data_IF_518369799346
#
_entry.id   IF_518369799346
#
_cell.length_a   1.000
_cell.length_b   1.000
_cell.length_c   1.000
_cell.angle_alpha   90.00
_cell.angle_beta   90.00
_cell.angle_gamma   90.00
#
_symmetry.space_group_name_H-M   'P 1'
#
loop_
_entity.id
_entity.type
_entity.pdbx_description
1 polymer ?
#
# COMPACT_ATOMS: atom_id res chain seq x y z
N UNK A 1 -53.05 -85.87 19.16
CA UNK A 1 -51.82 -86.00 18.63
C UNK A 1 -51.53 -84.70 17.87
N UNK A 2 -50.06 -84.02 18.32
CA UNK A 2 -50.17 -82.47 17.49
C UNK A 2 -50.18 -82.48 16.18
N UNK A 3 -50.44 -81.70 15.45
CA UNK A 3 -49.90 -81.31 13.72
C UNK A 3 -49.90 -79.79 13.80
N UNK A 4 -48.62 -79.60 13.89
CA UNK A 4 -47.77 -77.81 13.98
C UNK A 4 -48.61 -78.10 12.29
N UNK A 5 -48.85 -76.78 12.01
CA UNK A 5 -48.86 -75.73 10.47
C UNK A 5 -48.09 -74.58 11.09
N UNK A 6 -46.35 -74.79 10.06
CA UNK A 6 -45.74 -74.10 9.45
C UNK A 6 -46.38 -73.06 8.70
N UNK A 7 -46.51 -71.97 8.27
CA UNK A 7 -46.45 -71.22 6.98
C UNK A 7 -45.94 -70.19 7.33
N UNK A 8 -44.85 -70.12 7.08
CA UNK A 8 -43.96 -69.45 5.85
C UNK A 8 -44.55 -67.58 5.54
N UNK A 9 -43.41 -66.72 6.80
CA UNK A 9 -43.28 -65.44 5.84
C UNK A 9 -42.08 -65.46 5.10
N UNK A 10 -42.33 -64.84 4.37
CA UNK A 10 -41.37 -64.66 2.65
C UNK A 10 -39.88 -64.04 3.86
N UNK A 11 -39.21 -64.14 3.75
CA UNK A 11 -38.01 -63.05 3.65
C UNK A 11 -37.82 -62.34 2.28
N UNK A 12 -37.85 -61.39 2.22
CA UNK A 12 -36.80 -60.56 0.95
C UNK A 12 -36.02 -60.15 1.60
N UNK A 13 -34.67 -60.63 1.35
CA UNK A 13 -33.29 -60.46 0.77
C UNK A 13 -33.34 -59.35 0.56
N UNK A 14 -32.97 -58.08 0.99
CA UNK A 14 -32.21 -57.26 -0.17
C UNK A 14 -30.65 -56.83 0.35
N UNK A 15 -30.45 -57.86 -0.40
CA UNK A 15 -28.80 -57.24 -0.48
C UNK A 15 -27.84 -56.12 -0.72
N UNK A 16 -28.40 -55.30 0.10
CA UNK A 16 -27.56 -53.95 0.05
C UNK A 16 -26.24 -54.54 0.10
N UNK A 17 -25.41 -54.70 -0.90
CA UNK A 17 -24.20 -54.19 -0.46
C UNK A 17 -23.29 -52.82 -0.06
N UNK A 18 -23.46 -53.26 1.17
CA UNK A 18 -22.41 -51.63 2.13
C UNK A 18 -21.38 -51.88 1.39
N UNK A 19 -21.45 -50.58 1.07
CA UNK A 19 -19.78 -50.20 0.73
C UNK A 19 -19.23 -50.43 2.09
N UNK A 20 -17.74 -51.45 2.19
CA UNK A 20 -17.42 -51.01 3.53
C UNK A 20 -16.79 -49.66 3.84
N UNK A 21 -17.27 -49.10 4.70
CA UNK A 21 -16.36 -47.74 4.92
C UNK A 21 -14.95 -47.78 5.32
N UNK A 22 -14.35 -47.15 4.82
CA UNK A 22 -12.48 -47.21 3.95
C UNK A 22 -12.20 -46.45 5.78
N UNK A 23 -10.97 -47.02 5.73
CA UNK A 23 -9.79 -46.73 7.51
C UNK A 23 -8.72 -45.55 6.40
N UNK A 24 -9.00 -44.66 6.69
CA UNK A 24 -8.54 -43.52 5.17
C UNK A 24 -6.81 -43.24 5.83
N UNK A 25 -6.48 -43.63 7.34
CA UNK A 25 -5.51 -43.21 7.92
C UNK A 25 -4.72 -44.75 8.55
N UNK A 26 -5.23 -45.55 8.75
CA UNK A 26 -4.89 -46.70 8.95
C UNK A 26 -4.58 -47.35 10.59
N UNK A 27 -5.41 -47.03 11.49
CA UNK A 27 -5.94 -46.62 12.39
C UNK A 27 -6.50 -48.02 13.02
N UNK A 28 -7.38 -48.70 12.33
CA UNK A 28 -7.66 -50.18 12.13
C UNK A 28 -9.04 -49.75 12.22
N UNK A 29 -9.70 -48.72 12.17
CA UNK A 29 -11.09 -48.73 12.04
C UNK A 29 -11.59 -47.57 11.09
N UNK A 30 -13.16 -47.78 11.03
CA UNK A 30 -13.83 -47.14 9.75
C UNK A 30 -14.36 -45.73 9.63
N UNK A 31 -13.84 -45.11 8.49
CA UNK A 31 -14.06 -43.66 8.63
C UNK A 31 -15.56 -43.03 8.98
N UNK A 32 -15.52 -42.03 9.70
CA UNK A 32 -16.66 -41.27 10.42
C UNK A 32 -17.55 -40.07 9.65
N UNK A 33 -18.55 -39.67 9.25
CA UNK A 33 -19.21 -38.98 8.51
C UNK A 33 -18.71 -37.58 8.63
N UNK A 34 -17.68 -36.89 9.64
CA UNK A 34 -17.80 -35.67 9.84
C UNK A 34 -16.26 -35.02 9.83
N UNK A 35 -15.68 -35.61 8.35
CA UNK A 35 -14.46 -35.60 7.51
C UNK A 35 -13.10 -34.43 8.45
N UNK A 36 -12.54 -35.12 9.16
CA UNK A 36 -11.05 -34.98 9.75
C UNK A 36 -10.56 -36.09 9.99
N UNK A 37 -9.61 -36.69 9.30
CA UNK A 37 -9.36 -37.66 9.18
C UNK A 37 -7.08 -37.56 9.85
N UNK A 38 -6.80 -36.22 10.54
CA UNK A 38 -5.61 -35.91 10.87
C UNK A 38 -5.45 -35.37 11.97
N UNK A 39 -6.18 -35.22 13.09
CA UNK A 39 -6.06 -34.52 14.22
C UNK A 39 -7.24 -34.97 15.40
N UNK A 40 -6.93 -35.47 16.30
CA UNK A 40 -7.54 -35.29 17.78
C UNK A 40 -8.40 -34.55 17.85
N UNK A 41 -9.86 -34.97 18.34
CA UNK A 41 -10.59 -34.07 18.93
C UNK A 41 -10.25 -33.66 20.15
N UNK A 42 -10.33 -32.27 20.27
CA UNK A 42 -10.10 -31.69 21.24
C UNK A 42 -11.26 -30.92 22.58
N UNK A 43 -11.65 -31.66 23.48
CA UNK A 43 -12.56 -30.97 24.62
C UNK A 43 -11.63 -30.03 25.17
N UNK A 44 -12.57 -28.65 25.99
CA UNK A 44 -11.85 -28.25 27.11
C UNK A 44 -13.23 -28.65 28.36
N UNK A 45 -12.49 -28.72 29.66
CA UNK A 45 -12.83 -28.99 30.47
C UNK A 45 -12.33 -27.77 31.77
N UNK A 46 -13.78 -26.98 32.37
CA UNK A 46 -13.41 -25.58 32.93
C UNK A 46 -14.00 -25.88 34.37
N UNK A 47 -13.57 -25.84 35.51
CA UNK A 47 -13.89 -25.20 37.00
C UNK A 47 -13.43 -24.02 37.17
N UNK A 48 -15.32 -23.68 37.25
CA UNK A 48 -15.64 -22.25 37.13
C UNK A 48 -15.86 -21.59 38.91
N UNK A 49 -16.35 -22.63 39.40
CA UNK A 49 -16.16 -22.53 41.14
C UNK A 49 -16.24 -23.83 41.91
N UNK A 50 -15.28 -23.41 42.95
CA UNK A 50 -15.28 -24.64 44.07
C UNK A 50 -15.35 -23.79 45.82
N UNK A 51 -16.26 -24.38 46.42
CA UNK A 51 -16.34 -24.05 47.59
C UNK A 51 -16.61 -24.69 48.31
N UNK A 52 -15.55 -25.14 49.38
CA UNK A 52 -15.91 -25.70 50.99
C UNK A 52 -15.99 -25.28 51.56
N UNK A 53 -16.69 -23.68 52.12
CA UNK A 53 -16.79 -22.97 53.31
C UNK A 53 -18.07 -23.14 53.95
N UNK A 54 -19.13 -24.41 53.18
CA UNK A 54 -19.96 -24.77 53.83
C UNK A 54 -19.89 -25.59 54.68
N UNK A 55 -19.29 -26.66 54.58
CA UNK A 55 -19.04 -28.08 55.81
C UNK A 55 -19.01 -27.64 57.05
N UNK A 56 -19.24 -28.34 57.69
CA UNK A 56 -19.36 -29.01 59.68
C UNK A 56 -18.10 -29.55 59.50
N UNK A 57 -17.31 -30.50 59.54
CA UNK A 57 -15.92 -31.06 59.65
C UNK A 57 -14.78 -30.77 59.73
N UNK A 58 -14.12 -29.33 59.80
CA UNK A 58 -12.93 -28.68 59.29
C UNK A 58 -12.77 -28.47 60.20
N UNK A 59 -11.78 -28.58 60.79
CA UNK A 59 -10.68 -28.87 62.27
C UNK A 59 -9.72 -27.22 61.96
N UNK A 60 -10.43 -26.04 62.34
CA UNK A 60 -10.39 -24.80 62.11
C UNK A 60 -8.59 -24.91 62.98
N UNK A 61 -8.06 -25.80 63.40
CA UNK A 61 -6.84 -25.57 63.80
C UNK A 61 -5.30 -25.74 63.61
N UNK A 62 -5.51 -26.07 62.29
CA UNK A 62 -4.31 -26.61 61.63
C UNK A 62 -4.04 -25.73 60.33
N UNK A 63 -5.13 -24.84 59.29
CA UNK A 63 -4.59 -24.32 58.09
C UNK A 63 -5.75 -24.30 57.35
N UNK A 64 -6.05 -23.85 56.09
CA UNK A 64 -6.37 -23.67 55.22
C UNK A 64 -5.90 -25.31 54.13
N UNK A 65 -7.09 -26.18 53.34
CA UNK A 65 -6.78 -26.78 52.71
C UNK A 65 -5.54 -26.87 51.65
N UNK A 66 -4.89 -27.81 51.23
CA UNK A 66 -4.11 -27.54 49.61
C UNK A 66 -4.57 -28.79 49.26
N UNK A 67 -5.94 -28.44 48.34
CA UNK A 67 -6.78 -29.03 47.46
C UNK A 67 -6.13 -29.15 46.29
N UNK A 68 -6.27 -30.59 45.62
CA UNK A 68 -5.76 -30.37 44.26
C UNK A 68 -7.25 -31.78 43.50
N UNK A 69 -7.49 -31.22 42.18
CA UNK A 69 -8.54 -32.09 41.50
C UNK A 69 -7.49 -33.01 40.47
N UNK A 70 -7.81 -34.12 40.27
CA UNK A 70 -8.00 -35.62 39.41
C UNK A 70 -8.66 -35.41 38.80
N UNK A 71 -8.33 -35.24 37.81
CA UNK A 71 -9.53 -35.21 36.27
C UNK A 71 -9.22 -36.40 35.31
N UNK A 72 -10.25 -37.57 35.26
CA UNK A 72 -9.62 -39.14 35.02
C UNK A 72 -11.00 -38.82 33.74
N UNK A 73 -10.76 -39.05 32.79
CA UNK A 73 -11.63 -39.13 31.23
C UNK A 73 -11.01 -40.36 30.92
N UNK A 74 -12.76 -41.03 30.38
CA UNK A 74 -12.92 -42.50 29.84
C UNK A 74 -13.62 -42.19 28.39
N UNK A 75 -13.09 -42.63 27.48
CA UNK A 75 -14.20 -42.68 26.25
C UNK A 75 -14.57 -43.85 25.70
N UNK A 76 -15.48 -44.02 25.56
CA UNK A 76 -16.47 -44.75 24.95
C UNK A 76 -15.94 -46.27 26.02
N UNK A 77 -16.16 -46.03 27.43
CA UNK A 77 -15.67 -46.80 28.63
C UNK A 77 -14.41 -46.73 28.31
N UNK A 78 -13.06 -46.38 27.83
CA UNK A 78 -11.47 -46.79 27.78
C UNK A 78 -11.22 -45.72 28.78
N UNK A 79 -10.23 -45.60 28.89
CA UNK A 79 -9.40 -44.47 29.58
C UNK A 79 -8.39 -44.21 28.86
N UNK A 80 -8.77 -42.56 28.81
CA UNK A 80 -8.48 -41.94 27.93
C UNK A 80 -6.82 -41.15 28.46
N UNK A 81 -6.62 -40.33 29.29
CA UNK A 81 -5.84 -40.22 30.42
C UNK A 81 -6.67 -39.68 32.15
N UNK A 82 -5.20 -39.45 32.43
CA UNK A 82 -5.65 -38.46 33.98
C UNK A 82 -5.10 -37.59 34.29
N UNK A 83 -5.74 -36.47 34.44
CA UNK A 83 -4.99 -34.92 34.82
C UNK A 83 -4.87 -34.71 36.02
N UNK A 84 -3.53 -34.43 36.90
CA UNK A 84 -3.68 -34.01 38.58
C UNK A 84 -3.52 -32.45 37.93
N UNK A 85 -4.36 -31.62 38.52
CA UNK A 85 -4.27 -29.96 38.45
C UNK A 85 -2.92 -29.18 39.45
N UNK A 86 -3.06 -28.13 39.49
CA UNK A 86 -2.14 -27.44 40.29
C UNK A 86 -2.85 -27.42 41.77
N UNK A 87 -1.76 -27.03 43.08
CA UNK A 87 -2.25 -27.47 44.12
C UNK A 87 -2.35 -25.46 44.44
N UNK A 88 -4.08 -26.01 45.58
CA UNK A 88 -4.19 -24.52 45.67
C UNK A 88 -3.80 -24.50 47.28
N UNK A 89 -3.09 -23.71 47.69
CA UNK A 89 -2.30 -23.60 49.03
C UNK A 89 -3.35 -22.66 49.79
N UNK A 90 -3.89 -23.54 50.94
CA UNK A 90 -4.44 -22.43 51.78
C UNK A 90 -5.89 -21.69 51.56
N UNK A 91 -6.97 -22.24 50.58
CA UNK A 91 -7.85 -21.61 50.10
C UNK A 91 -9.46 -22.12 50.46
N UNK A 92 -10.26 -21.70 50.38
CA UNK A 92 -11.63 -22.52 51.04
C UNK A 92 -12.52 -21.87 49.52
N UNK A 93 -12.54 -21.17 48.93
CA UNK A 93 -12.74 -20.83 47.63
C UNK A 93 -11.97 -20.64 46.15
N UNK A 94 -12.08 -20.89 45.08
CA UNK A 94 -11.70 -20.80 43.90
C UNK A 94 -12.20 -19.74 43.00
N UNK A 95 -10.79 -18.66 43.23
CA UNK A 95 -11.92 -17.35 42.26
C UNK A 95 -11.32 -16.80 41.22
N UNK A 96 -10.72 -18.63 40.56
CA UNK A 96 -10.39 -18.34 38.78
C UNK A 96 -10.60 -19.31 38.35
N UNK A 97 -10.82 -19.54 36.59
CA UNK A 97 -11.16 -20.41 36.31
C UNK A 97 -9.73 -21.61 36.27
N UNK A 98 -10.11 -22.83 36.32
CA UNK A 98 -8.85 -24.02 35.64
C UNK A 98 -9.37 -24.78 34.55
N UNK A 99 -8.82 -24.09 33.65
CA UNK A 99 -9.31 -24.86 31.93
C UNK A 99 -8.06 -26.58 31.66
N UNK A 100 -8.49 -27.23 31.61
CA UNK A 100 -8.23 -28.51 30.67
C UNK A 100 -8.65 -28.71 29.23
N UNK A 101 -7.58 -28.64 28.58
CA UNK A 101 -7.72 -29.34 27.18
C UNK A 101 -7.47 -31.00 27.12
N UNK A 102 -8.31 -31.64 26.39
CA UNK A 102 -8.02 -33.14 26.93
C UNK A 102 -7.76 -33.55 25.22
N UNK A 103 -7.28 -34.04 25.08
CA UNK A 103 -7.47 -34.95 23.25
C UNK A 103 -8.42 -36.24 23.64
N UNK A 104 -9.36 -36.32 22.89
CA UNK A 104 -10.26 -37.74 23.01
C UNK A 104 -9.86 -38.49 21.61
N UNK A 105 -10.18 -39.86 21.53
CA UNK A 105 -10.33 -40.45 20.20
C UNK A 105 -11.65 -40.22 19.41
N UNK A 106 -11.39 -39.84 17.76
CA UNK A 106 -12.43 -39.26 17.11
C UNK A 106 -13.20 -40.42 17.08
N UNK A 107 -13.41 -41.44 17.15
CA UNK A 107 -14.71 -42.70 16.91
C UNK A 107 -15.42 -42.84 18.46
N UNK A 108 -15.38 -41.83 19.34
CA UNK A 108 -15.86 -41.84 20.54
C UNK A 108 -17.11 -40.81 20.81
N UNK A 109 -18.58 -41.30 21.37
CA UNK A 109 -19.55 -40.78 21.57
C UNK A 109 -19.76 -40.58 22.93
N UNK A 110 -19.53 -40.86 23.64
CA UNK A 110 -19.33 -40.97 25.36
C UNK A 110 -18.22 -40.97 26.15
N UNK A 111 -18.32 -39.41 26.79
CA UNK A 111 -17.19 -39.05 27.18
C UNK A 111 -17.34 -38.99 28.81
N UNK A 112 -16.47 -39.49 29.93
CA UNK A 112 -17.39 -39.87 30.90
C UNK A 112 -15.84 -39.22 31.55
N UNK A 113 -16.46 -38.36 32.83
CA UNK A 113 -15.43 -37.54 33.08
C UNK A 113 -15.65 -38.03 34.57
N UNK A 114 -14.27 -38.54 35.69
CA UNK A 114 -14.37 -39.18 36.96
C UNK A 114 -13.52 -37.75 37.43
N UNK A 115 -13.80 -36.98 38.47
CA UNK A 115 -13.52 -36.02 39.40
C UNK A 115 -13.15 -36.22 40.55
N UNK A 116 -12.15 -36.66 41.02
CA UNK A 116 -11.78 -37.09 42.04
C UNK A 116 -10.87 -35.17 43.12
N UNK A 117 -11.28 -34.63 44.27
CA UNK A 117 -10.65 -33.90 45.08
C UNK A 117 -9.62 -34.74 45.94
N UNK A 118 -8.41 -34.35 46.00
CA UNK A 118 -7.49 -35.09 46.97
C UNK A 118 -6.64 -33.93 47.98
N UNK A 119 -6.33 -34.35 49.17
CA UNK A 119 -5.40 -33.61 49.62
C UNK A 119 -4.14 -34.34 49.96
N UNK A 120 -3.01 -34.19 50.45
CA UNK A 120 -1.83 -34.76 50.17
C UNK A 120 -1.51 -35.30 51.76
N UNK A 121 -2.58 -34.88 52.95
CA UNK A 121 -2.21 -35.33 54.13
C UNK A 121 -2.52 -36.68 54.74
N UNK A 122 -2.00 -36.97 55.05
CA UNK A 122 -2.35 -38.21 55.92
C UNK A 122 -2.88 -37.89 57.46
N UNK A 123 -3.26 -37.01 57.93
CA UNK A 123 -3.38 -36.36 59.47
C UNK A 123 -5.00 -36.17 59.16
N UNK A 124 -5.29 -35.75 58.36
CA UNK A 124 -6.17 -34.48 57.72
C UNK A 124 -7.29 -35.40 56.55
N UNK A 125 -7.66 -36.57 56.37
CA UNK A 125 -8.22 -37.13 55.15
C UNK A 125 -9.38 -36.37 54.90
N UNK A 126 -10.32 -35.27 55.72
CA UNK A 126 -11.59 -35.09 55.61
C UNK A 126 -11.83 -33.62 55.03
N UNK A 127 -10.78 -32.94 54.54
CA UNK A 127 -10.90 -31.85 53.54
C UNK A 127 -11.35 -31.94 52.48
N UNK A 128 -10.96 -32.77 51.76
CA UNK A 128 -11.42 -33.18 50.13
C UNK A 128 -12.71 -34.78 50.68
N UNK A 129 -12.91 -35.32 51.99
CA UNK A 129 -13.41 -36.26 52.24
C UNK A 129 -14.41 -36.00 53.22
N UNK A 130 -15.66 -36.01 52.84
CA UNK A 130 -17.08 -35.97 53.58
C UNK A 130 -17.63 -36.80 54.90
N UNK A 131 -16.94 -37.99 54.51
CA UNK A 131 -16.73 -38.64 55.65
C UNK A 131 -15.41 -39.49 55.54
N UNK A 132 -15.38 -40.57 56.73
CA UNK A 132 -14.16 -41.22 57.14
C UNK A 132 -14.14 -42.84 56.39
N UNK A 133 -15.47 -43.06 55.06
CA UNK A 133 -15.11 -44.03 54.67
C UNK A 133 -14.44 -44.48 53.39
N UNK A 134 -14.42 -45.23 53.02
CA UNK A 134 -13.85 -46.06 51.97
C UNK A 134 -13.81 -45.48 50.38
N UNK A 135 -14.73 -44.87 50.37
CA UNK A 135 -15.67 -44.27 48.87
C UNK A 135 -15.49 -42.22 49.34
N UNK A 136 -14.20 -42.16 48.88
CA UNK A 136 -13.78 -41.11 48.25
C UNK A 136 -14.18 -40.24 47.27
N UNK A 137 -14.60 -38.38 47.88
CA UNK A 137 -15.24 -37.70 47.07
C UNK A 137 -15.05 -38.14 45.57
N UNK A 138 -15.85 -38.27 44.43
CA UNK A 138 -15.75 -38.54 43.74
C UNK A 138 -17.15 -38.02 42.96
N UNK A 139 -16.61 -37.10 41.93
CA UNK A 139 -17.65 -36.47 40.66
C UNK A 139 -17.90 -37.07 39.15
N UNK A 140 -18.54 -37.85 38.65
CA UNK A 140 -18.77 -38.72 37.98
C UNK A 140 -19.84 -37.97 36.82
N UNK A 141 -19.66 -37.62 35.58
CA UNK A 141 -20.75 -37.16 34.39
C UNK A 141 -20.39 -37.50 33.39
N UNK A 142 -21.43 -37.81 31.94
CA UNK A 142 -20.96 -38.11 30.96
C UNK A 142 -21.41 -36.81 30.50
N UNK A 143 -20.62 -36.92 28.68
CA UNK A 143 -20.82 -36.16 27.96
C UNK A 143 -21.10 -36.73 26.53
N UNK A 144 -22.23 -36.54 26.21
CA UNK A 144 -22.59 -37.18 24.84
C UNK A 144 -22.25 -36.02 23.80
N UNK A 145 -21.15 -36.16 23.06
CA UNK A 145 -19.85 -35.06 22.26
C UNK A 145 -20.59 -34.97 21.00
N UNK A 146 -21.38 -36.37 20.37
CA UNK A 146 -21.70 -36.18 19.70
C UNK A 146 -23.04 -35.12 19.39
N UNK A 147 -23.82 -35.04 20.34
CA UNK A 147 -25.10 -34.75 20.15
C UNK A 147 -25.23 -33.16 21.27
N UNK A 148 -24.34 -33.20 21.80
CA UNK A 148 -24.00 -31.67 23.03
C UNK A 148 -22.77 -30.89 23.11
N UNK A 149 -23.19 -29.68 22.71
CA UNK A 149 -21.63 -28.32 22.61
C UNK A 149 -21.22 -28.33 23.47
N UNK A 150 -21.95 -28.21 24.83
CA UNK A 150 -21.34 -27.46 25.68
C UNK A 150 -22.60 -27.76 27.20
N UNK A 151 -21.97 -28.32 28.53
CA UNK A 151 -22.65 -29.11 29.49
C UNK A 151 -21.71 -28.59 30.65
N UNK A 152 -23.25 -27.76 31.79
CA UNK A 152 -22.51 -27.70 32.86
C UNK A 152 -23.25 -28.90 33.53
N UNK A 153 -22.01 -28.88 35.29
CA UNK A 153 -22.50 -29.80 35.62
C UNK A 153 -21.73 -29.50 37.46
N UNK A 154 -22.92 -29.05 37.85
CA UNK A 154 -23.00 -29.17 39.76
C UNK A 154 -22.39 -30.37 40.33
N UNK A 155 -21.52 -30.71 40.97
CA UNK A 155 -20.70 -31.50 41.91
C UNK A 155 -20.94 -31.23 42.80
N UNK A 156 -21.76 -31.61 44.06
CA UNK A 156 -21.75 -31.72 45.21
C UNK A 156 -21.28 -33.22 45.98
N UNK A 157 -20.92 -33.01 46.84
CA UNK A 157 -20.27 -34.52 47.65
C UNK A 157 -21.59 -35.26 47.84
N UNK A 158 -23.02 -35.01 47.49
CA UNK A 158 -23.91 -35.96 47.51
C UNK A 158 -24.48 -37.14 47.38
N UNK A 159 -23.36 -37.71 46.82
CA UNK A 159 -22.89 -39.30 46.41
C UNK A 159 -23.24 -40.57 47.67
N UNK A 160 -22.89 -39.91 48.73
CA UNK A 160 -22.63 -40.92 49.73
C UNK A 160 -23.93 -41.45 50.58
N UNK A 161 -25.10 -40.34 50.64
CA UNK A 161 -26.79 -40.23 50.64
C UNK A 161 -26.59 -40.27 52.20
N UNK A 162 -25.61 -38.94 53.08
CA UNK A 162 -25.73 -38.60 54.17
C UNK A 162 -26.23 -37.29 54.39
N UNK A 163 -27.57 -37.32 54.62
CA UNK A 163 -28.51 -36.05 54.28
C UNK A 163 -27.73 -35.11 55.57
N UNK A 164 -27.45 -35.02 56.68
CA UNK A 164 -26.40 -34.71 57.66
C UNK A 164 -25.92 -33.65 57.17
N UNK A 165 -24.97 -33.22 56.64
CA UNK A 165 -23.84 -32.19 56.53
C UNK A 165 -23.70 -31.90 55.14
N UNK A 166 -23.16 -30.57 55.05
CA UNK A 166 -22.90 -29.41 54.35
C UNK A 166 -21.53 -29.57 53.27
N UNK A 167 -22.22 -30.34 51.73
CA UNK A 167 -21.21 -31.24 51.37
C UNK A 167 -20.53 -29.53 50.74
N UNK A 168 -19.28 -29.75 50.35
CA UNK A 168 -18.23 -29.30 49.39
C UNK A 168 -19.05 -28.70 47.85
N UNK A 169 -19.17 -27.90 47.37
CA UNK A 169 -19.79 -27.85 46.39
C UNK A 169 -18.56 -27.38 44.69
N UNK A 170 -18.55 -28.27 43.38
CA UNK A 170 -18.01 -27.11 42.98
C UNK A 170 -19.15 -27.27 41.56
N UNK A 171 -18.22 -26.43 40.42
CA UNK A 171 -19.18 -25.95 39.26
C UNK A 171 -18.43 -26.31 37.80
N UNK A 172 -18.86 -27.27 36.91
CA UNK A 172 -17.83 -27.84 35.93
C UNK A 172 -18.64 -27.13 34.54
N UNK A 173 -17.64 -26.95 33.51
CA UNK A 173 -18.76 -26.54 32.40
C UNK A 173 -17.43 -27.65 31.55
N UNK A 174 -17.94 -28.89 30.27
CA UNK A 174 -17.46 -29.20 29.13
C UNK A 174 -17.59 -28.79 27.52
N UNK A 175 -17.00 -28.34 27.21
CA UNK A 175 -17.06 -27.48 25.85
C UNK A 175 -16.50 -27.90 24.70
N UNK A 176 -17.51 -28.56 24.39
CA UNK A 176 -16.78 -28.82 22.39
C UNK A 176 -16.52 -27.92 21.83
N UNK A 177 -15.22 -28.03 20.90
CA UNK A 177 -15.67 -26.73 19.53
C UNK A 177 -16.16 -27.21 18.89
N UNK A 178 -16.99 -25.90 18.48
CA UNK A 178 -17.91 -26.28 17.98
C UNK A 178 -17.69 -26.72 16.34
N UNK A 179 -18.23 -27.61 15.88
CA UNK A 179 -17.82 -28.08 14.76
C UNK A 179 -19.16 -27.59 13.38
N UNK A 180 -19.91 -26.57 13.64
CA UNK A 180 -20.42 -25.82 12.44
C UNK A 180 -18.63 -24.99 11.99
N UNK A 181 -19.04 -24.91 10.54
CA UNK A 181 -18.23 -24.06 9.87
C UNK A 181 -19.12 -22.53 10.19
N UNK A 182 -18.15 -22.17 10.58
CA UNK A 182 -18.75 -20.10 10.59
C UNK A 182 -18.90 -19.81 8.78
N UNK A 183 -19.86 -19.83 8.55
CA UNK A 183 -19.93 -18.49 7.56
C UNK A 183 -20.67 -17.06 8.00
N UNK A 184 -19.49 -16.41 8.15
CA UNK A 184 -19.92 -15.01 8.93
C UNK A 184 -21.35 -14.32 8.18
N UNK A 185 -20.60 -14.41 6.78
CA UNK A 185 -21.19 -13.09 5.88
C UNK A 185 -22.28 -13.98 4.72
N UNK A 186 -22.53 -14.85 4.86
CA UNK A 186 -23.27 -16.02 4.44
C UNK A 186 -23.54 -16.09 2.58
N UNK A 187 -22.04 -16.03 2.22
CA UNK A 187 -22.06 -16.23 0.86
C UNK A 187 -21.59 -17.74 0.37
N UNK A 188 -21.59 -18.49 1.60
CA UNK A 188 -21.60 -19.99 1.25
C UNK A 188 -19.88 -20.22 1.07
N UNK A 189 -19.28 -19.03 1.08
CA UNK A 189 -17.82 -19.79 2.00
C UNK A 189 -17.78 -19.65 3.35
N UNK A 190 -16.81 -20.71 3.94
CA UNK A 190 -16.10 -20.87 5.66
C UNK A 190 -15.53 -19.68 5.93
N UNK A 191 -15.99 -19.27 6.69
CA UNK A 191 -14.69 -18.14 7.44
C UNK A 191 -13.25 -18.81 7.42
N UNK A 192 -12.63 -20.32 7.29
CA UNK A 192 -11.24 -20.77 7.42
C UNK A 192 -10.82 -20.88 6.30
N UNK A 193 -11.35 -20.72 5.02
CA UNK A 193 -11.41 -20.63 3.35
C UNK A 193 -11.57 -19.33 2.85
N UNK A 194 -12.31 -18.43 3.25
CA UNK A 194 -12.68 -17.43 3.22
C UNK A 194 -11.43 -16.31 2.84
N UNK A 195 -11.16 -15.39 2.31
CA UNK A 195 -9.98 -14.27 2.78
C UNK A 195 -10.59 -12.87 2.97
N UNK A 196 -12.05 -13.12 3.05
CA UNK A 196 -12.91 -11.98 3.06
C UNK A 196 -14.04 -12.10 3.89
N UNK A 197 -14.13 -13.23 4.95
CA UNK A 197 -15.17 -13.56 6.11
C UNK A 197 -16.18 -12.72 6.60
N UNK A 198 -16.47 -11.08 6.31
CA UNK A 198 -17.16 -10.37 6.38
C UNK A 198 -17.37 -9.63 5.08
N UNK A 199 -17.80 -10.35 4.10
CA UNK A 199 -18.13 -9.37 3.04
C UNK A 199 -18.52 -10.16 2.07
N UNK A 200 -19.73 -10.33 2.02
CA UNK A 200 -20.65 -11.38 1.03
C UNK A 200 -20.21 -11.58 -0.64
N UNK A 201 -19.71 -10.32 -0.79
CA UNK A 201 -19.63 -10.42 -2.37
C UNK A 201 -17.79 -10.93 -2.47
N UNK A 202 -17.32 -10.79 -1.59
CA UNK A 202 -15.69 -11.60 -2.23
C UNK A 202 -15.44 -12.71 -1.21
N UNK A 203 -14.77 -13.77 -1.79
CA UNK A 203 -14.13 -14.67 -0.79
C UNK A 203 -12.78 -14.87 -1.23
N UNK A 204 -12.02 -14.78 -2.18
CA UNK A 204 -11.03 -14.59 -2.85
C UNK A 204 -9.91 -13.98 -2.74
N UNK A 205 -8.61 -13.85 -2.32
CA UNK A 205 -7.62 -13.04 -2.58
C UNK A 205 -6.33 -13.64 -2.86
N UNK A 206 -6.02 -13.96 -4.11
CA UNK A 206 -5.49 -14.47 -5.01
C UNK A 206 -4.07 -14.02 -4.80
N UNK A 207 -3.43 -13.15 -4.25
CA UNK A 207 -2.17 -12.24 -4.54
C UNK A 207 -1.59 -11.79 -3.00
N UNK A 208 -2.92 -11.04 -2.36
CA UNK A 208 -2.91 -10.90 -0.51
C UNK A 208 -3.03 -9.35 -0.26
N UNK A 209 -3.43 -8.61 -1.60
CA UNK A 209 -3.27 -7.13 -1.13
C UNK A 209 -4.45 -6.60 -0.54
N UNK A 210 -5.33 -7.18 -0.19
CA UNK A 210 -6.72 -6.87 0.67
C UNK A 210 -8.17 -6.56 -0.72
N UNK A 211 -7.82 -6.62 -2.18
CA UNK A 211 -8.95 -6.78 -3.21
C UNK A 211 -9.22 -8.02 -3.49
N UNK A 212 -10.16 -8.23 -3.48
CA UNK A 212 -11.01 -10.00 -4.19
C UNK A 212 -11.24 -9.62 -5.33
N UNK A 213 -10.72 -11.15 -6.25
CA UNK A 213 -10.60 -11.27 -7.23
C UNK A 213 -12.41 -11.60 -7.89
N UNK A 214 -13.60 -11.29 -6.92
CA UNK A 214 -14.57 -11.72 -7.91
C UNK A 214 -15.03 -10.16 -8.55
N UNK A 215 -15.07 -10.12 -10.02
CA UNK A 215 -15.30 -9.06 -10.50
C UNK A 215 -16.55 -8.20 -10.45
N UNK A 216 -17.30 -9.37 -9.85
CA UNK A 216 -18.67 -8.32 -9.69
C UNK A 216 -19.06 -8.18 -8.18
N UNK A 217 -18.12 -7.85 -7.45
CA UNK A 217 -18.07 -7.92 -6.09
C UNK A 217 -17.79 -6.36 -6.12
N UNK A 218 -17.71 -5.48 -4.50
CA UNK A 218 -17.19 -4.96 -4.04
C UNK A 218 -15.92 -4.55 -3.94
N UNK A 219 -14.93 -3.41 -4.57
CA UNK A 219 -13.78 -3.83 -3.99
C UNK A 219 -12.69 -4.59 -5.16
N UNK A 220 -13.53 -4.83 -6.44
CA UNK A 220 -12.90 -5.88 -7.45
C UNK A 220 -11.67 -5.41 -7.69
N UNK A 221 -10.60 -7.09 -7.49
CA UNK A 221 -9.10 -6.52 -8.02
C UNK A 221 -9.36 -6.92 -9.68
N UNK A 222 -8.83 -5.98 -10.35
CA UNK A 222 -8.83 -5.78 -11.45
C UNK A 222 -7.26 -6.43 -12.26
N UNK A 223 -6.45 -6.89 -11.14
CA UNK A 223 -4.90 -7.22 -10.89
C UNK A 223 -4.74 -9.10 -10.10
N UNK A 224 -5.68 -10.02 -10.43
CA UNK A 224 -5.53 -10.83 -9.50
C UNK A 224 -4.23 -11.93 -8.99
N UNK A 225 -3.21 -10.93 -9.47
CA UNK A 225 -2.09 -11.88 -9.62
C UNK A 225 -0.62 -11.03 -9.65
N UNK A 226 -0.89 -9.47 -9.38
CA UNK A 226 0.14 -8.02 -8.83
C UNK A 226 -0.36 -7.79 -7.48
N UNK A 227 -0.26 -8.00 -6.37
CA UNK A 227 -0.43 -7.43 -5.15
C UNK A 227 0.04 -6.33 -5.33
N UNK A 228 0.76 -5.73 -6.01
CA UNK A 228 0.84 -3.96 -6.20
C UNK A 228 -0.13 -3.20 -6.89
N UNK A 229 -1.20 -4.08 -7.66
CA UNK A 229 -2.19 -3.14 -8.41
C UNK A 229 -3.34 -3.50 -7.78
N UNK A 230 -4.30 -3.01 -8.08
CA UNK A 230 -5.67 -3.54 -7.62
C UNK A 230 -6.92 -3.22 -8.97
N UNK A 231 -6.35 -1.48 -9.29
CA UNK A 231 -7.96 -1.10 -10.23
C UNK A 231 -7.18 -0.35 -11.46
N UNK A 232 -7.95 0.08 -11.97
CA UNK A 232 -7.43 0.88 -13.56
C UNK A 232 -8.43 1.59 -13.71
N UNK A 233 -8.48 2.78 -13.59
CA UNK A 233 -9.31 4.05 -13.32
C UNK A 233 -10.21 4.29 -14.57
N UNK A 234 -9.32 4.57 -16.03
CA UNK A 234 -9.47 4.82 -16.92
C UNK A 234 -9.41 3.64 -18.00
N UNK A 235 -9.28 2.71 -18.19
CA UNK A 235 -9.17 1.33 -18.43
C UNK A 235 -8.06 1.10 -19.54
N UNK A 236 -6.89 2.27 -19.20
CA UNK A 236 -5.73 1.62 -20.61
C UNK A 236 -5.14 0.14 -19.86
N UNK A 237 -4.73 -0.29 -19.15
CA UNK A 237 -4.59 -1.88 -18.81
C UNK A 237 -3.49 -1.68 -17.95
N UNK A 238 -2.93 -0.53 -17.42
CA UNK A 238 -1.68 0.29 -16.40
C UNK A 238 -2.54 0.54 -14.76
N UNK A 239 -2.23 0.02 -13.84
CA UNK A 239 -2.82 -0.37 -12.66
C UNK A 239 -2.33 1.52 -12.16
N UNK A 240 -3.81 1.99 -11.27
CA UNK A 240 -3.88 2.92 -10.83
C UNK A 240 -3.00 3.38 -9.54
N UNK A 241 -2.46 2.53 -8.50
CA UNK A 241 -1.18 2.53 -8.18
C UNK A 241 0.35 2.71 -8.98
N UNK A 242 0.95 3.80 -8.33
CA UNK A 242 1.92 4.57 -9.46
C UNK A 242 3.06 4.18 -8.68
N UNK A 243 3.00 3.62 -7.40
CA UNK A 243 4.54 2.43 -6.81
C UNK A 243 4.65 0.98 -7.53
N UNK A 244 3.37 0.63 -8.10
CA UNK A 244 3.33 -0.84 -8.25
C UNK A 244 3.61 -1.21 -9.72
N UNK A 245 3.76 -2.33 -10.35
CA UNK A 245 4.24 -2.83 -11.03
C UNK A 245 3.27 -2.19 -12.40
N UNK A 246 4.42 -1.62 -13.51
CA UNK A 246 3.52 -0.70 -14.36
C UNK A 246 2.44 0.54 -14.09
N UNK A 247 2.66 0.78 -12.69
CA UNK A 247 2.08 1.91 -12.40
C UNK A 247 2.17 3.02 -13.03
N UNK A 248 0.29 3.30 -13.66
CA UNK A 248 -0.31 4.55 -14.17
C UNK A 248 0.17 5.95 -13.73
N UNK A 249 0.97 6.78 -13.86
CA UNK A 249 1.49 7.83 -13.78
C UNK A 249 0.52 9.05 -14.25
N UNK A 250 -0.61 8.90 -14.92
CA UNK A 250 -1.83 9.67 -15.13
C UNK A 250 -3.36 8.76 -15.38
N UNK A 251 -3.33 8.39 -14.10
CA UNK A 251 -4.48 7.40 -13.69
C UNK A 251 -6.32 8.20 -14.11
N UNK A 252 -6.45 8.87 -14.89
CA UNK A 252 -7.40 9.60 -15.34
C UNK A 252 -7.31 9.87 -17.06
N UNK A 253 -6.35 9.54 -17.64
CA UNK A 253 -6.17 9.64 -18.96
C UNK A 253 -5.67 8.14 -20.02
N UNK A 254 -7.01 7.59 -20.11
CA UNK A 254 -5.99 6.36 -21.07
C UNK A 254 -5.44 6.42 -21.93
N UNK A 255 -4.74 7.58 -22.37
CA UNK A 255 -4.08 7.94 -23.75
C UNK A 255 -2.63 8.13 -22.94
N UNK A 256 -2.60 8.36 -21.85
CA UNK A 256 -1.34 8.41 -20.74
C UNK A 256 -1.27 7.90 -19.90
N UNK A 257 0.27 7.09 -19.60
CA UNK A 257 0.47 6.08 -18.44
C UNK A 257 1.88 6.12 -17.82
N UNK A 258 2.43 6.96 -19.13
CA UNK A 258 4.06 7.05 -18.63
C UNK A 258 4.56 8.20 -18.18
N UNK A 259 5.17 8.75 -17.04
CA UNK A 259 5.16 10.30 -16.53
C UNK A 259 6.68 10.38 -16.51
N UNK A 260 8.15 10.53 -17.23
CA UNK A 260 9.43 10.34 -16.96
C UNK A 260 10.19 11.40 -15.86
N UNK A 261 9.37 12.65 -15.98
CA UNK A 261 10.19 13.68 -15.14
C UNK A 261 9.48 14.25 -14.14
N UNK A 262 8.35 13.50 -14.21
CA UNK A 262 7.18 13.94 -12.67
C UNK A 262 6.45 15.16 -13.21
N UNK A 263 6.22 15.86 -14.41
CA UNK A 263 5.89 17.57 -14.25
C UNK A 263 4.26 17.36 -14.78
N UNK A 264 3.54 15.73 -14.94
CA UNK A 264 2.31 15.82 -15.31
C UNK A 264 1.78 15.63 -16.27
N UNK A 265 2.58 15.57 -17.51
CA UNK A 265 2.01 15.58 -18.65
C UNK A 265 2.95 14.25 -18.86
N UNK A 266 1.80 13.64 -20.37
CA UNK A 266 2.47 12.04 -20.46
C UNK A 266 3.33 12.08 -21.34
N UNK A 267 4.22 11.00 -21.75
CA UNK A 267 5.17 10.44 -22.73
C UNK A 267 5.15 9.90 -23.85
N UNK A 268 3.72 9.32 -23.63
CA UNK A 268 2.92 8.85 -24.76
C UNK A 268 2.61 9.26 -25.60
N UNK A 269 3.95 9.74 -26.70
CA UNK A 269 3.72 10.79 -28.28
C UNK A 269 2.05 10.20 -29.19
N UNK A 270 1.27 8.77 -29.02
CA UNK A 270 -0.19 9.28 -29.71
C UNK A 270 -1.10 9.34 -28.74
N UNK A 271 -0.83 9.80 -27.31
CA UNK A 271 -1.76 9.75 -26.64
C UNK A 271 -2.40 11.55 -26.60
N UNK A 272 -3.17 11.59 -25.74
CA UNK A 272 -3.37 13.42 -25.80
C UNK A 272 -2.27 14.22 -24.75
N UNK A 273 -2.24 15.63 -25.33
CA UNK A 273 -1.25 16.10 -25.03
C UNK A 273 0.17 15.79 -24.13
N UNK A 274 0.58 15.31 -25.06
CA UNK A 274 1.93 14.37 -24.76
C UNK A 274 3.04 15.35 -24.31
N UNK A 275 3.86 15.05 -23.72
CA UNK A 275 5.01 15.62 -23.11
C UNK A 275 5.83 15.53 -24.33
N UNK A 276 6.18 16.91 -24.80
CA UNK A 276 7.62 17.14 -26.04
C UNK A 276 8.85 16.47 -25.34
N UNK A 277 9.01 17.47 -24.21
CA UNK A 277 10.19 17.28 -23.53
C UNK A 277 10.65 16.15 -22.53
N UNK A 278 10.33 14.61 -22.42
CA UNK A 278 9.78 13.39 -21.18
C UNK A 278 11.24 13.88 -20.20
N UNK A 279 12.10 14.68 -20.26
CA UNK A 279 13.45 14.46 -19.38
C UNK A 279 13.62 15.93 -18.62
N UNK A 280 13.07 17.03 -18.88
CA UNK A 280 12.45 18.19 -18.74
C UNK A 280 11.51 18.64 -17.79
N UNK A 281 11.20 17.94 -16.40
CA UNK A 281 10.00 18.60 -15.69
C UNK A 281 9.65 20.12 -15.57
N UNK A 282 10.01 20.67 -16.34
CA UNK A 282 9.88 22.25 -16.41
C UNK A 282 9.26 22.31 -17.82
N UNK A 283 9.18 21.86 -19.11
CA UNK A 283 8.92 21.88 -20.28
C UNK A 283 8.00 20.55 -20.69
N UNK A 284 6.94 21.10 -21.50
CA UNK A 284 5.70 19.96 -22.14
C UNK A 284 5.13 20.24 -23.23
N UNK A 285 5.39 21.42 -23.67
CA UNK A 285 4.83 21.73 -24.82
C UNK A 285 5.73 22.67 -25.60
N UNK A 286 5.40 22.41 -27.15
CA UNK A 286 6.17 23.36 -28.23
C UNK A 286 5.41 23.42 -29.48
N UNK A 287 4.30 24.80 -29.17
CA UNK A 287 3.57 25.40 -30.42
C UNK A 287 3.90 24.78 -31.53
N UNK A 288 5.17 25.82 -31.73
CA UNK A 288 5.65 25.64 -33.04
C UNK A 288 6.65 24.76 -33.86
N UNK A 289 6.95 24.25 -32.90
CA UNK A 289 7.80 22.88 -33.44
C UNK A 289 9.41 23.05 -33.71
N UNK A 290 9.91 24.32 -32.92
CA UNK A 290 11.63 24.75 -32.96
C UNK A 290 12.20 23.94 -32.32
N UNK A 291 12.08 23.41 -30.76
CA UNK A 291 12.50 22.34 -30.31
C UNK A 291 12.55 23.08 -28.96
N UNK A 292 11.64 24.22 -28.59
CA UNK A 292 12.35 25.12 -27.02
C UNK A 292 10.31 24.81 -26.63
N UNK A 293 10.78 24.80 -25.37
CA UNK A 293 9.45 24.55 -25.07
C UNK A 293 8.56 25.62 -24.52
N UNK A 294 7.55 25.86 -24.54
CA UNK A 294 6.70 26.60 -24.61
C UNK A 294 6.45 27.81 -22.71
N UNK A 295 7.05 27.29 -22.13
CA UNK A 295 6.96 27.24 -20.63
C UNK A 295 8.26 28.32 -20.18
N UNK A 296 7.76 29.79 -19.89
CA UNK A 296 9.17 30.55 -20.19
C UNK A 296 9.60 30.91 -18.72
N UNK A 297 9.32 29.89 -18.19
CA UNK A 297 9.73 29.86 -16.62
C UNK A 297 10.92 27.95 -16.40
N UNK A 298 10.51 27.51 -17.56
CA UNK A 298 11.47 26.59 -17.49
C UNK A 298 12.97 26.50 -18.71
N UNK A 299 13.48 25.32 -18.26
CA UNK A 299 14.66 25.06 -18.97
C UNK A 299 14.72 25.61 -20.61
N UNK A 300 15.62 26.66 -20.55
CA UNK A 300 15.62 27.77 -22.39
C UNK A 300 14.46 27.93 -22.65
N UNK A 301 12.90 28.28 -21.84
CA UNK A 301 12.16 28.57 -22.26
C UNK A 301 12.08 29.33 -23.34
N UNK A 302 11.30 29.06 -24.34
CA UNK A 302 10.83 29.91 -25.50
C UNK A 302 10.37 31.17 -25.31
N UNK A 303 11.15 32.44 -25.88
CA UNK A 303 10.71 33.84 -25.98
C UNK A 303 9.16 34.32 -26.96
N UNK A 304 9.21 32.80 -28.14
CA UNK A 304 8.27 33.72 -29.18
C UNK A 304 7.47 32.23 -29.53
N UNK A 305 6.87 31.45 -28.51
CA UNK A 305 6.01 29.81 -28.63
C UNK A 305 5.07 29.74 -30.04
N UNK A 306 5.33 30.80 -30.86
CA UNK A 306 4.38 30.95 -32.35
C UNK A 306 5.16 31.42 -33.35
N UNK A 307 6.61 31.53 -33.36
CA UNK A 307 7.36 31.33 -34.59
C UNK A 307 8.93 30.63 -34.35
N UNK A 308 8.87 29.34 -34.64
CA UNK A 308 9.59 28.59 -35.02
C UNK A 308 11.11 28.91 -35.73
N UNK A 309 11.19 29.98 -36.23
CA UNK A 309 12.39 31.03 -36.50
C UNK A 309 13.09 31.47 -35.31
N UNK A 310 12.32 31.82 -34.17
CA UNK A 310 13.30 32.27 -32.77
C UNK A 310 12.51 31.88 -31.70
N UNK A 311 13.70 31.72 -31.14
CA UNK A 311 13.12 31.20 -29.57
C UNK A 311 14.19 31.73 -28.49
N UNK A 312 15.08 32.34 -28.60
CA UNK A 312 15.97 33.59 -27.37
C UNK A 312 15.54 35.21 -28.06
N UNK A 313 15.53 35.80 -27.01
CA UNK A 313 15.82 37.49 -26.85
C UNK A 313 16.58 37.40 -25.54
N UNK A 314 17.26 37.96 -25.86
CA UNK A 314 18.56 38.23 -24.85
C UNK A 314 18.26 39.89 -23.77
N UNK A 315 17.94 40.67 -24.79
CA UNK A 315 17.35 42.07 -24.08
C UNK A 315 16.13 42.06 -23.31
N UNK A 316 14.89 41.64 -24.12
CA UNK A 316 13.98 41.38 -23.70
C UNK A 316 12.82 42.60 -24.71
N UNK A 317 13.89 42.50 -25.98
CA UNK A 317 13.01 44.04 -26.56
C UNK A 317 11.66 43.26 -27.31
N UNK A 318 11.75 41.99 -27.41
CA UNK A 318 10.74 41.52 -28.69
C UNK A 318 11.27 41.34 -30.03
N UNK A 319 12.50 41.24 -30.27
CA UNK A 319 12.86 40.98 -31.08
C UNK A 319 14.06 39.51 -31.03
N UNK A 320 13.84 38.65 -31.98
CA UNK A 320 14.85 36.96 -31.86
C UNK A 320 16.25 37.20 -31.90
N UNK A 321 17.08 36.62 -31.28
CA UNK A 321 18.26 36.66 -31.57
C UNK A 321 19.10 35.43 -32.87
N UNK A 322 17.67 34.63 -33.27
CA UNK A 322 18.45 34.37 -34.16
C UNK A 322 18.50 35.30 -35.58
N UNK A 323 19.44 35.39 -36.32
CA UNK A 323 19.35 36.26 -37.16
C UNK A 323 19.11 35.68 -38.61
N UNK A 324 19.11 34.10 -39.30
CA UNK A 324 18.29 33.71 -39.93
C UNK A 324 16.78 33.70 -39.76
N UNK A 325 16.28 34.22 -38.98
CA UNK A 325 14.54 33.88 -38.61
C UNK A 325 13.84 35.20 -38.97
N UNK A 326 12.31 35.20 -38.47
CA UNK A 326 11.88 36.77 -38.35
C UNK A 326 11.63 37.69 -37.86
N UNK A 327 11.78 38.78 -37.81
CA UNK A 327 12.09 40.19 -36.95
C UNK A 327 13.27 39.48 -36.30
N UNK A 328 14.63 39.33 -36.79
CA UNK A 328 15.70 39.10 -36.07
C UNK A 328 16.68 40.30 -35.37
N UNK A 329 16.71 40.38 -34.12
CA UNK A 329 17.46 41.23 -33.51
C UNK A 329 19.19 41.16 -34.29
N UNK A 330 19.46 42.81 -34.77
CA UNK A 330 20.69 43.09 -35.25
C UNK A 330 20.94 43.52 -33.82
N UNK A 331 20.15 43.90 -32.90
CA UNK A 331 21.13 44.64 -31.69
C UNK A 331 20.99 43.64 -30.35
N UNK A 332 21.14 42.37 -30.12
CA UNK A 332 20.96 41.44 -29.06
C UNK A 332 21.58 41.65 -27.89
N UNK A 333 22.41 42.73 -27.59
CA UNK A 333 22.70 42.99 -26.10
C UNK A 333 22.63 44.72 -25.88
N UNK A 334 21.51 45.20 -26.89
CA UNK A 334 20.55 46.81 -26.39
C UNK A 334 20.54 47.07 -25.66
N UNK A 335 20.94 48.03 -24.53
CA UNK A 335 20.24 48.34 -22.92
C UNK A 335 18.65 48.59 -23.39
N UNK A 336 17.97 48.67 -22.39
CA UNK A 336 17.05 48.61 -21.95
C UNK A 336 16.19 49.86 -22.77
N UNK A 337 15.24 49.74 -23.82
CA UNK A 337 14.68 50.62 -24.04
C UNK A 337 13.51 50.41 -25.43
N UNK A 338 13.35 51.11 -26.35
CA UNK A 338 11.89 51.20 -26.94
C UNK A 338 12.63 50.61 -28.49
N UNK A 339 13.01 49.57 -28.95
CA UNK A 339 13.31 49.30 -30.03
C UNK A 339 12.83 49.89 -31.13
N UNK A 340 13.71 49.91 -32.30
CA UNK A 340 13.31 50.61 -33.88
C UNK A 340 12.94 49.21 -34.63
N UNK A 341 12.75 49.03 -35.81
CA UNK A 341 12.29 48.12 -37.05
C UNK A 341 13.40 47.11 -36.84
N UNK A 342 14.44 46.89 -36.39
CA UNK A 342 15.85 46.46 -36.70
C UNK A 342 15.96 45.77 -35.29
N UNK A 343 15.24 45.93 -34.41
CA UNK A 343 15.64 45.32 -32.47
C UNK A 343 16.95 46.08 -32.30
N UNK A 344 17.33 47.71 -32.67
CA UNK A 344 18.14 48.37 -32.07
C UNK A 344 17.70 49.39 -31.57
N UNK A 345 17.77 50.08 -30.04
CA UNK A 345 17.50 51.06 -29.79
C UNK A 345 18.04 52.19 -30.05
N UNK A 346 17.40 53.65 -29.89
CA UNK A 346 17.73 54.65 -30.84
C UNK A 346 19.36 55.01 -30.60
N UNK A 347 19.41 55.28 -29.77
CA UNK A 347 20.98 55.71 -28.61
C UNK A 347 22.06 55.06 -29.28
N UNK A 348 21.81 53.87 -30.01
CA UNK A 348 22.66 52.75 -30.77
C UNK A 348 23.38 52.96 -32.09
N UNK A 349 22.20 53.61 -32.85
CA UNK A 349 22.21 53.94 -33.94
C UNK A 349 22.01 55.38 -34.57
N UNK A 350 21.53 56.06 -33.06
CA UNK A 350 21.87 57.85 -33.29
C UNK A 350 23.07 58.38 -33.94
N UNK A 351 23.31 59.02 -34.69
CA UNK A 351 24.73 59.54 -35.36
C UNK A 351 23.61 60.90 -35.92
N UNK A 352 23.61 61.98 -35.05
CA UNK A 352 22.67 63.27 -35.15
C UNK A 352 23.53 64.22 -36.01
N UNK A 353 24.76 63.74 -36.62
CA UNK A 353 25.19 64.73 -37.53
C UNK A 353 26.01 64.19 -38.83
N UNK A 354 25.46 62.67 -38.78
CA UNK A 354 25.71 61.85 -39.77
C UNK A 354 27.21 61.54 -40.29
N UNK A 355 27.86 62.21 -39.67
CA UNK A 355 29.28 61.51 -40.22
C UNK A 355 29.78 60.19 -39.94
N UNK A 356 29.00 59.24 -39.67
CA UNK A 356 29.32 57.74 -39.63
C UNK A 356 30.07 57.27 -38.73
N UNK A 357 30.18 58.35 -36.98
CA UNK A 357 30.53 57.57 -36.00
C UNK A 357 28.95 58.05 -34.57
N UNK A 358 28.43 56.71 -34.42
CA UNK A 358 27.21 56.78 -33.40
C UNK A 358 27.38 57.49 -32.42
N UNK A 359 26.55 58.40 -31.72
CA UNK A 359 26.73 59.88 -30.52
C UNK A 359 27.24 59.39 -29.53
N UNK A 360 26.96 58.15 -28.96
CA UNK A 360 27.46 56.92 -27.88
C UNK A 360 28.93 56.93 -27.92
N UNK A 361 29.71 57.30 -28.91
CA UNK A 361 31.08 57.17 -29.42
C UNK A 361 31.46 58.55 -29.94
N UNK A 362 30.97 59.69 -30.20
CA UNK A 362 31.12 60.97 -30.83
C UNK A 362 31.05 61.96 -29.81
N UNK A 363 32.99 62.43 -29.22
CA UNK A 363 33.11 62.94 -28.48
C UNK A 363 32.24 65.22 -28.95
N UNK A 364 31.87 64.67 -29.95
CA UNK A 364 31.62 65.84 -30.97
C UNK A 364 30.44 65.51 -31.58
N UNK A 365 29.19 64.69 -31.46
CA UNK A 365 27.76 64.62 -31.60
C UNK A 365 26.98 65.47 -32.21
N UNK A 366 26.96 66.84 -32.33
CA UNK A 366 25.95 67.53 -33.14
C UNK A 366 27.18 68.34 -33.86
N UNK A 367 28.13 67.88 -34.23
CA UNK A 367 29.21 68.87 -35.48
C UNK A 367 28.23 69.25 -36.59
N UNK A 368 28.71 70.10 -37.82
CA UNK A 368 28.19 70.63 -38.68
C UNK A 368 28.19 69.34 -39.67
N UNK A 369 27.12 69.36 -40.67
CA UNK A 369 26.97 68.31 -41.41
C UNK A 369 28.05 68.19 -42.46
N UNK A 370 28.83 66.98 -42.62
CA UNK A 370 29.23 66.85 -44.47
C UNK A 370 30.83 66.76 -44.61
N UNK A 371 31.39 67.24 -43.02
CA UNK A 371 33.04 67.09 -42.62
C UNK A 371 33.74 66.24 -42.41
N UNK A 372 35.23 65.99 -42.49
CA UNK A 372 35.90 64.92 -42.49
C UNK A 372 36.30 64.79 -41.11
N UNK A 373 35.98 63.77 -40.07
CA UNK A 373 36.32 63.87 -38.55
C UNK A 373 36.88 62.82 -38.22
N UNK A 374 37.60 63.15 -37.23
CA UNK A 374 38.64 62.21 -37.15
C UNK A 374 38.33 61.04 -35.76
N UNK A 375 38.96 60.33 -35.37
CA UNK A 375 38.71 59.09 -34.89
C UNK A 375 37.64 59.02 -33.82
N UNK A 376 37.16 60.01 -32.74
CA UNK A 376 36.52 60.41 -32.08
C UNK A 376 35.39 61.34 -32.28
N UNK A 377 35.02 61.81 -33.83
CA UNK A 377 33.76 62.24 -34.62
C UNK A 377 33.92 63.76 -34.51
N UNK A 378 35.11 64.24 -34.19
CA UNK A 378 35.23 65.75 -34.33
C UNK A 378 36.21 66.03 -35.25
N UNK A 379 35.76 67.41 -36.16
CA UNK A 379 36.17 67.96 -37.01
C UNK A 379 37.54 68.24 -37.01
N UNK A 380 37.90 67.53 -38.14
CA UNK A 380 39.52 68.10 -38.36
C UNK A 380 40.07 68.99 -38.87
N UNK A 381 40.21 70.49 -38.34
CA UNK A 381 40.54 71.30 -38.76
C UNK A 381 41.35 71.05 -39.93
N UNK A 382 41.18 71.81 -41.60
CA UNK A 382 41.59 71.74 -42.42
C UNK A 382 42.36 72.49 -42.78
N UNK A 383 43.84 72.98 -42.73
CA UNK A 383 45.12 73.46 -42.05
C UNK A 383 44.85 74.28 -43.34
N UNK A 384 44.02 75.58 -43.13
CA UNK A 384 44.27 76.86 -44.16
C UNK A 384 45.51 77.07 -44.82
N UNK A 385 46.82 76.61 -44.10
CA UNK A 385 47.98 76.85 -44.81
C UNK A 385 48.39 75.86 -46.00
N UNK A 386 47.67 74.83 -45.86
CA UNK A 386 47.90 73.64 -46.77
C UNK A 386 47.28 74.20 -48.26
N UNK A 387 45.82 74.49 -48.32
CA UNK A 387 44.98 74.79 -49.08
C UNK A 387 45.89 76.24 -49.69
N UNK A 388 45.97 76.88 -49.23
CA UNK A 388 47.07 78.35 -49.91
C UNK A 388 48.73 78.18 -49.93
N UNK A 389 49.11 77.26 -49.40
CA UNK A 389 50.71 76.86 -50.71
C UNK A 389 50.31 75.73 -51.46
N UNK A 390 49.30 75.04 -51.51
CA UNK A 390 49.26 74.06 -52.89
C UNK A 390 48.60 75.56 -53.95
N UNK A 391 47.64 76.52 -53.63
CA UNK A 391 47.00 76.82 -54.32
C UNK A 391 48.07 77.96 -54.72
N UNK A 392 49.17 78.85 -54.10
CA UNK A 392 50.45 79.37 -54.14
C UNK A 392 51.30 78.28 -55.09
N UNK A 393 51.05 77.54 -55.06
CA UNK A 393 52.30 76.44 -55.90
C UNK A 393 51.75 76.28 -57.11
N UNK A 394 50.49 75.98 -57.35
CA UNK A 394 49.51 75.72 -58.95
C UNK A 394 50.04 77.18 -59.41
N UNK A 395 49.54 78.51 -58.38
CA UNK A 395 49.49 79.76 -59.31
C UNK A 395 50.85 79.83 -59.93
N UNK A 396 52.05 79.79 -59.08
CA UNK A 396 53.42 80.00 -59.41
C UNK A 396 54.00 78.91 -60.50
N UNK A 397 52.81 77.97 -60.89
CA UNK A 397 53.46 77.05 -61.87
C UNK A 397 52.88 77.96 -62.96
N UNK A 398 51.66 78.17 -63.29
CA UNK A 398 50.80 78.82 -64.07
C UNK A 398 51.67 79.88 -64.61
N UNK A 399 52.23 80.99 -63.87
CA UNK A 399 52.84 81.85 -63.65
C UNK A 399 53.95 81.91 -64.48
N UNK A 400 55.01 80.76 -64.17
CA UNK A 400 56.02 80.10 -64.69
C UNK A 400 56.02 79.67 -65.77
N UNK A 401 55.00 78.95 -66.61
CA UNK A 401 54.48 78.34 -67.47
C UNK A 401 54.09 79.42 -68.58
N UNK A 402 53.49 80.69 -68.00
CA UNK A 402 53.56 81.67 -68.73
C UNK A 402 54.33 82.54 -68.99
N UNK A 403 55.13 83.00 -68.56
CA UNK A 403 56.71 83.40 -68.55
C UNK A 403 57.56 82.56 -68.88
N UNK A 404 57.37 81.48 -69.51
CA UNK A 404 57.93 80.49 -70.29
C UNK A 404 57.64 80.84 -71.61
N UNK A 405 56.72 80.27 -72.33
CA UNK A 405 55.33 80.86 -73.14
C UNK A 405 55.91 82.31 -73.68
N UNK A 406 55.97 83.29 -72.72
CA UNK A 406 56.50 84.74 -73.09
C UNK A 406 57.93 84.62 -73.68
N UNK A 407 58.74 83.93 -72.42
CA UNK A 407 60.05 84.16 -73.50
C UNK A 407 60.26 83.16 -74.47
N UNK A 408 59.72 82.27 -75.12
CA UNK A 408 59.67 81.17 -76.43
C UNK A 408 59.44 82.50 -77.33
N UNK A 409 58.65 83.47 -77.19
CA UNK A 409 57.61 83.89 -78.34
C UNK A 409 59.22 84.72 -78.76
N UNK A 410 59.74 85.43 -78.18
CA UNK A 410 61.02 86.84 -78.34
C UNK A 410 62.29 86.25 -78.55
N UNK A 411 62.35 84.93 -78.92
CA UNK A 411 63.71 84.61 -79.92
C UNK A 411 63.46 84.78 -81.47
#
# INVERSE_FOLDING_TARGET
>A
MRSVKLVSLLSVIILLSSAGAQDTDGDGYDDEYDHRDDVDATLMLKLHQFNTSESEEWDSSNGAPDIWFRVCVDADQERVDCYDSEVWADTYTLGNDWNLSINIPDDSSLITFTIQCRDDDLANDDECDMNSDVEEWELVFVFEWLNEYSMEYNGSGFIDNDTNWKNAASQWEVISPTTTSVDSDGDGYEDSVDDFDNDQTQHLDSDGDGYGDNASGNNPDLYPQDSTQWADSDGDGYGDNPSGTNGDKLPQDSTQWFDSDGDGYGDNASGNNPDLFPQDSTQWTDSDGDGYGDNPSGTNGDKFPQDSTQWFDSDGDGYGDNLGGNNPDLCKNSPAGIPNEVGCVEAEILDSDGDGIIDAYDDCSNSDDGESVDSVGCEIPIDWEMRVKVGLAILGFIISTVLAVKKYRRK
#
